data_IF_497926185956
#
_entry.id   IF_497926185956
#
_cell.length_a   1.000
_cell.length_b   1.000
_cell.length_c   1.000
_cell.angle_alpha   90.00
_cell.angle_beta   90.00
_cell.angle_gamma   90.00
#
_symmetry.space_group_name_H-M   'P 1'
#
loop_
_entity.id
_entity.type
_entity.pdbx_description
1 polymer ?
#
# COMPACT_ATOMS: atom_id res chain seq x y z
N UNK A 1 3.72 -41.80 -56.10
CA UNK A 1 2.90 -41.71 -54.38
C UNK A 1 4.10 -40.65 -53.86
N UNK A 2 3.62 -39.47 -53.46
CA UNK A 2 4.88 -38.32 -53.13
C UNK A 2 4.33 -38.06 -51.57
N UNK A 3 5.07 -37.87 -50.82
CA UNK A 3 5.11 -37.57 -49.45
C UNK A 3 4.66 -35.96 -49.04
N UNK A 4 3.82 -35.62 -48.53
CA UNK A 4 4.00 -34.42 -48.13
C UNK A 4 5.08 -33.74 -47.29
N UNK A 5 5.62 -32.40 -47.37
CA UNK A 5 6.80 -31.55 -46.62
C UNK A 5 6.05 -31.21 -45.57
N UNK A 6 7.01 -31.27 -45.07
CA UNK A 6 6.89 -30.51 -43.84
C UNK A 6 7.44 -29.16 -43.25
N UNK A 7 6.93 -28.09 -43.38
CA UNK A 7 7.36 -26.69 -43.22
C UNK A 7 7.84 -26.57 -41.27
N UNK A 8 9.10 -26.18 -41.05
CA UNK A 8 8.92 -25.54 -39.64
C UNK A 8 8.61 -24.37 -39.13
N UNK A 9 7.93 -25.20 -37.71
CA UNK A 9 7.39 -24.23 -36.77
C UNK A 9 8.18 -22.91 -36.33
N UNK A 10 7.69 -21.80 -36.30
CA UNK A 10 8.03 -20.68 -36.24
C UNK A 10 7.78 -20.37 -34.66
N UNK A 11 9.31 -20.01 -34.35
CA UNK A 11 9.54 -20.62 -32.95
C UNK A 11 9.22 -18.79 -32.34
N UNK A 12 8.19 -18.70 -31.67
CA UNK A 12 7.80 -17.21 -31.06
C UNK A 12 9.00 -16.85 -29.64
N UNK A 13 9.05 -15.64 -29.58
CA UNK A 13 10.27 -14.72 -28.71
C UNK A 13 10.45 -15.01 -27.69
N UNK A 14 11.90 -15.26 -27.25
CA UNK A 14 12.56 -15.49 -26.10
C UNK A 14 12.73 -14.27 -25.17
N UNK A 15 12.70 -13.46 -25.45
CA UNK A 15 12.98 -12.04 -25.09
C UNK A 15 12.04 -11.94 -24.16
N UNK A 16 11.22 -12.11 -23.44
CA UNK A 16 10.27 -11.66 -22.39
C UNK A 16 11.05 -11.98 -20.82
N UNK A 17 11.78 -12.74 -20.91
CA UNK A 17 12.06 -13.26 -19.73
C UNK A 17 13.42 -12.64 -18.74
N UNK A 18 14.15 -12.18 -20.30
CA UNK A 18 15.64 -11.90 -19.58
C UNK A 18 15.40 -10.64 -19.51
N UNK A 19 14.31 -9.44 -19.59
CA UNK A 19 14.39 -8.16 -19.47
C UNK A 19 13.22 -7.86 -17.76
N UNK A 20 12.72 -8.96 -17.93
CA UNK A 20 12.10 -8.77 -16.43
C UNK A 20 13.03 -8.60 -14.92
N UNK A 21 14.24 -9.71 -15.06
CA UNK A 21 15.38 -10.20 -14.07
C UNK A 21 16.03 -8.96 -14.06
N UNK A 22 16.72 -8.21 -15.69
CA UNK A 22 17.26 -6.99 -15.24
C UNK A 22 16.71 -5.82 -14.60
N UNK A 23 15.37 -5.88 -14.91
CA UNK A 23 14.48 -4.47 -13.96
C UNK A 23 14.58 -4.51 -12.75
N UNK A 24 14.35 -6.17 -12.36
CA UNK A 24 14.06 -6.55 -10.70
C UNK A 24 15.47 -6.37 -10.21
N UNK A 25 16.26 -6.61 -10.42
CA UNK A 25 18.21 -6.26 -10.07
C UNK A 25 18.23 -5.12 -10.04
N UNK A 26 18.16 -3.99 -10.74
CA UNK A 26 17.63 -3.07 -11.04
C UNK A 26 17.46 -2.08 -9.28
N UNK A 27 15.68 -2.61 -9.75
CA UNK A 27 14.92 -2.27 -8.39
C UNK A 27 15.79 -2.37 -7.09
N UNK A 28 16.08 -3.91 -7.04
CA UNK A 28 17.00 -4.35 -5.68
C UNK A 28 18.59 -3.56 -5.67
N UNK A 29 18.92 -3.12 -6.37
CA UNK A 29 20.15 -2.44 -5.91
C UNK A 29 20.32 -0.92 -5.58
N UNK A 30 18.76 -0.37 -6.04
CA UNK A 30 18.79 1.27 -5.83
C UNK A 30 18.93 1.54 -3.99
N UNK A 31 19.46 1.73 -3.52
CA UNK A 31 19.17 2.82 -2.40
C UNK A 31 18.06 3.32 -1.68
N UNK A 32 17.38 2.69 -0.66
CA UNK A 32 15.92 3.39 -0.17
C UNK A 32 16.15 4.22 0.94
N UNK A 33 14.95 5.01 0.96
CA UNK A 33 14.84 6.37 1.93
C UNK A 33 14.43 5.61 2.99
N UNK A 34 14.73 6.23 4.45
CA UNK A 34 13.98 5.71 5.22
C UNK A 34 12.30 5.40 5.44
N UNK A 35 11.43 3.94 5.56
CA UNK A 35 10.25 4.20 5.19
C UNK A 35 9.73 3.51 3.69
N UNK A 36 10.81 4.03 2.62
CA UNK A 36 10.67 3.47 1.41
C UNK A 36 10.53 1.88 1.39
N UNK A 37 9.78 1.31 0.81
CA UNK A 37 9.80 -0.44 0.68
C UNK A 37 10.94 -0.98 -0.22
N UNK A 38 11.28 -2.21 0.18
CA UNK A 38 12.27 -2.66 -0.17
C UNK A 38 12.65 -4.61 -0.55
N UNK A 39 11.25 -4.73 -0.09
CA UNK A 39 10.69 -5.92 -0.74
C UNK A 39 10.38 -6.09 -1.73
N UNK A 40 11.26 -6.75 -2.85
CA UNK A 40 11.30 -6.43 -4.07
C UNK A 40 11.37 -8.34 -4.70
N UNK A 41 10.51 -8.43 -5.71
CA UNK A 41 9.89 -10.21 -6.14
C UNK A 41 9.69 -10.53 -7.15
N UNK A 42 9.65 -11.21 -8.05
CA UNK A 42 8.99 -11.50 -9.22
C UNK A 42 7.52 -12.00 -8.56
N UNK A 43 6.05 -11.35 -9.14
CA UNK A 43 4.95 -12.51 -9.22
C UNK A 43 4.82 -12.88 -10.36
N UNK A 44 4.58 -14.11 -10.02
CA UNK A 44 4.22 -15.25 -11.28
C UNK A 44 2.77 -15.02 -11.31
N UNK A 45 1.88 -14.52 -10.57
CA UNK A 45 0.30 -14.30 -11.61
C UNK A 45 0.10 -13.24 -12.09
N UNK A 46 1.09 -12.14 -11.72
CA UNK A 46 0.74 -10.70 -12.43
C UNK A 46 1.65 -10.89 -13.88
N UNK A 47 2.94 -11.71 -13.58
CA UNK A 47 4.20 -11.69 -14.61
C UNK A 47 4.38 -10.06 -14.39
N UNK A 48 4.74 -9.93 -13.18
CA UNK A 48 5.51 -8.35 -13.04
C UNK A 48 6.36 -8.56 -12.03
N UNK A 49 7.46 -7.06 -11.93
CA UNK A 49 8.17 -7.07 -11.09
C UNK A 49 7.11 -6.57 -10.16
N UNK A 50 7.26 -6.68 -8.56
CA UNK A 50 6.31 -6.59 -7.61
C UNK A 50 7.45 -6.01 -6.52
N UNK A 51 7.05 -4.65 -5.51
CA UNK A 51 7.16 -4.37 -4.47
C UNK A 51 6.23 -4.65 -3.25
N UNK A 52 6.40 -5.56 -1.98
CA UNK A 52 5.61 -5.22 -1.28
C UNK A 52 5.62 -4.11 0.30
N UNK A 53 4.89 -3.27 -0.07
CA UNK A 53 4.76 -2.37 1.11
C UNK A 53 4.79 -2.91 2.14
N UNK A 54 4.99 -2.77 3.92
CA UNK A 54 5.18 -3.27 4.83
C UNK A 54 4.42 -2.38 5.73
N UNK A 55 3.83 -2.50 6.93
CA UNK A 55 3.54 -1.09 8.00
C UNK A 55 4.57 -0.50 7.86
N UNK A 56 4.28 1.04 7.85
CA UNK A 56 4.90 1.78 8.13
C UNK A 56 5.61 2.35 6.83
N UNK A 57 5.64 1.73 5.57
CA UNK A 57 6.13 1.80 4.52
C UNK A 57 5.97 1.95 3.36
N UNK A 58 6.08 2.85 2.34
CA UNK A 58 5.44 3.38 1.06
C UNK A 58 6.40 3.38 -0.03
N UNK A 59 5.93 3.27 -0.86
CA UNK A 59 6.38 3.33 -2.52
C UNK A 59 5.99 3.83 -3.46
N UNK A 60 6.83 4.89 -4.27
CA UNK A 60 6.27 5.60 -5.58
C UNK A 60 6.89 5.32 -6.58
N UNK A 61 6.47 4.89 -7.66
CA UNK A 61 6.89 4.85 -9.18
C UNK A 61 6.24 5.73 -10.15
N UNK A 62 6.64 5.55 -11.57
CA UNK A 62 5.83 6.01 -13.04
C UNK A 62 5.91 4.68 -13.71
N UNK A 63 6.64 3.53 -13.61
CA UNK A 63 6.97 2.46 -14.18
C UNK A 63 5.69 1.43 -13.93
N UNK A 64 5.81 0.25 -14.77
CA UNK A 64 4.53 -0.63 -14.82
C UNK A 64 5.04 -1.53 -13.58
N UNK A 65 5.27 -1.43 -12.32
CA UNK A 65 5.63 -2.09 -11.16
C UNK A 65 4.54 -2.40 -10.17
N UNK A 66 4.35 -3.66 -9.87
CA UNK A 66 3.24 -4.42 -9.18
C UNK A 66 3.19 -3.76 -7.69
N UNK A 67 2.79 -2.79 -6.64
CA UNK A 67 2.68 -2.62 -5.47
C UNK A 67 2.31 -3.08 -4.98
N UNK A 68 1.91 -3.96 -4.00
CA UNK A 68 1.39 -5.31 -3.25
C UNK A 68 1.61 -4.83 -1.52
N UNK A 69 0.21 -5.39 -1.24
CA UNK A 69 0.01 -5.24 0.43
C UNK A 69 -0.83 -5.99 0.90
N UNK A 70 -0.82 -6.49 2.43
CA UNK A 70 -2.09 -7.23 2.80
C UNK A 70 -2.52 -6.10 4.38
N UNK A 71 -3.95 -6.22 4.35
CA UNK A 71 -4.59 -5.36 4.99
C UNK A 71 -5.08 -6.26 6.32
N UNK A 72 -5.13 -6.01 7.31
CA UNK A 72 -6.43 -5.84 8.52
C UNK A 72 -6.91 -4.67 8.65
N UNK A 73 -6.91 -4.42 10.01
CA UNK A 73 -7.28 -2.89 10.36
C UNK A 73 -6.54 -2.08 9.80
N UNK A 74 -5.43 -2.17 9.49
CA UNK A 74 -4.19 -0.57 8.42
C UNK A 74 -4.89 -0.35 7.49
N UNK A 75 -4.72 0.57 6.98
CA UNK A 75 -4.94 1.39 5.60
C UNK A 75 -3.58 1.46 4.68
N UNK A 76 -3.99 1.04 3.58
CA UNK A 76 -4.04 2.23 2.70
C UNK A 76 -4.29 2.80 1.80
N UNK A 77 -3.67 4.05 1.40
CA UNK A 77 -3.75 5.19 0.38
C UNK A 77 -2.99 4.53 -0.78
N UNK A 78 -3.59 4.39 -1.73
CA UNK A 78 -2.93 4.67 -3.36
C UNK A 78 -3.40 5.66 -4.06
N UNK A 79 -1.74 6.63 -3.92
CA UNK A 79 -2.49 8.21 -4.77
C UNK A 79 -1.76 7.89 -6.16
N UNK A 80 -2.87 8.72 -7.25
CA UNK A 80 -2.01 8.37 -8.90
C UNK A 80 -2.73 9.88 -9.74
N UNK A 81 -1.51 10.19 -10.23
CA UNK A 81 -1.57 11.29 -10.71
C UNK A 81 -2.35 11.15 -12.23
N UNK A 82 -3.49 11.30 -12.82
CA UNK A 82 -3.91 10.67 -13.66
C UNK A 82 -2.81 11.68 -15.27
N UNK A 83 -2.70 12.55 -15.24
CA UNK A 83 -2.00 13.37 -16.03
C UNK A 83 -0.77 12.73 -16.20
N UNK A 84 0.16 12.87 -15.17
CA UNK A 84 1.40 12.53 -14.93
C UNK A 84 2.00 10.83 -15.21
N UNK A 85 1.12 9.88 -14.72
CA UNK A 85 1.28 8.54 -14.86
C UNK A 85 2.13 8.18 -13.58
N UNK A 86 1.76 9.00 -12.62
CA UNK A 86 2.83 8.68 -11.32
C UNK A 86 2.00 8.03 -10.17
N UNK A 87 2.40 6.93 -9.94
CA UNK A 87 1.67 6.29 -8.55
C UNK A 87 2.22 5.96 -7.61
N UNK A 88 1.63 6.00 -5.98
CA UNK A 88 2.27 5.40 -5.12
C UNK A 88 1.36 4.92 -3.93
N UNK A 89 1.69 3.82 -3.39
CA UNK A 89 0.70 3.35 -2.34
C UNK A 89 1.75 3.12 -0.86
N UNK A 90 1.05 3.44 0.18
CA UNK A 90 1.16 4.16 1.39
C UNK A 90 0.90 2.45 2.37
N UNK A 91 1.22 1.98 3.54
CA UNK A 91 0.53 1.67 4.53
C UNK A 91 0.70 1.92 5.81
N UNK A 92 -0.07 2.37 6.66
CA UNK A 92 -0.20 2.98 7.45
C UNK A 92 -1.13 2.41 8.62
N UNK A 93 -1.03 2.34 9.97
CA UNK A 93 -1.49 1.27 11.17
C UNK A 93 -2.51 2.32 11.60
N UNK A 94 -2.24 3.16 12.35
CA UNK A 94 -2.77 4.85 13.06
C UNK A 94 -2.95 5.82 12.45
N UNK A 95 -4.17 6.52 12.75
CA UNK A 95 -4.89 8.14 12.49
C UNK A 95 -3.67 8.83 11.99
N UNK A 96 -3.15 9.13 13.53
CA UNK A 96 -2.38 9.81 14.58
C UNK A 96 -1.22 9.37 15.48
N UNK A 97 -0.69 9.87 16.01
CA UNK A 97 0.34 9.79 17.16
C UNK A 97 1.37 10.28 17.06
N UNK A 98 2.43 10.62 17.86
CA UNK A 98 3.87 10.99 18.25
C UNK A 98 4.87 10.94 17.38
N UNK A 99 5.77 11.14 16.75
CA UNK A 99 6.88 11.14 16.07
C UNK A 99 6.47 10.54 14.91
N UNK A 100 7.39 11.10 13.79
CA UNK A 100 7.51 11.00 12.63
C UNK A 100 8.00 9.59 11.76
N UNK A 101 7.00 9.10 12.21
CA UNK A 101 6.21 7.83 11.62
C UNK A 101 5.85 7.22 10.63
N UNK A 102 6.22 6.67 9.80
CA UNK A 102 4.83 6.38 8.47
C UNK A 102 3.84 5.09 9.17
N UNK A 103 3.99 4.45 10.25
CA UNK A 103 3.16 4.12 11.16
C UNK A 103 1.63 5.02 11.23
N UNK A 104 1.76 6.25 11.31
CA UNK A 104 0.91 7.05 11.87
C UNK A 104 0.32 7.56 9.94
N UNK A 105 -0.86 7.72 10.13
CA UNK A 105 -1.91 8.08 8.68
C UNK A 105 -1.70 9.74 8.46
N UNK A 106 -1.34 10.38 9.64
CA UNK A 106 -0.75 12.17 8.64
C UNK A 106 0.73 12.12 8.03
N UNK A 107 1.53 11.40 8.70
CA UNK A 107 3.27 11.69 8.29
C UNK A 107 3.11 10.64 7.35
N UNK A 108 2.31 9.57 7.02
CA UNK A 108 2.29 8.62 5.71
C UNK A 108 1.65 9.09 4.72
N UNK A 109 0.71 9.86 4.85
CA UNK A 109 0.25 10.89 3.59
C UNK A 109 1.18 11.68 2.93
N UNK A 110 1.46 12.23 4.18
CA UNK A 110 2.70 13.38 3.24
C UNK A 110 3.41 13.30 2.79
N UNK A 111 4.02 12.02 3.35
CA UNK A 111 5.55 11.31 2.97
C UNK A 111 5.38 10.80 1.38
N UNK A 112 3.90 10.15 1.58
CA UNK A 112 3.53 9.70 0.28
C UNK A 112 4.06 10.57 -1.27
N UNK A 113 2.92 11.66 -0.64
CA UNK A 113 2.25 12.92 -1.62
C UNK A 113 3.78 13.51 -1.75
N UNK A 114 4.61 13.88 -1.07
CA UNK A 114 5.77 14.31 -1.20
C UNK A 114 6.62 13.88 -1.98
N UNK A 115 6.95 12.66 -2.28
CA UNK A 115 7.54 11.62 -3.01
C UNK A 115 6.55 11.58 -4.27
N UNK A 116 5.93 11.72 -3.99
CA UNK A 116 5.15 11.26 -5.98
C UNK A 116 5.38 13.18 -6.57
N UNK A 117 5.35 14.16 -5.78
CA UNK A 117 5.59 15.50 -5.91
C UNK A 117 6.87 15.67 -6.50
N UNK A 118 8.38 14.95 -5.97
CA UNK A 118 9.49 14.83 -6.29
C UNK A 118 9.82 14.69 -7.53
N UNK A 119 8.40 13.20 -7.65
CA UNK A 119 9.16 12.23 -8.96
C UNK A 119 7.89 13.35 -10.38
N UNK A 120 8.11 14.62 -9.73
CA UNK A 120 7.15 15.52 -11.14
C UNK A 120 5.14 15.31 -10.99
N UNK A 121 4.97 14.87 -9.94
CA UNK A 121 3.41 14.62 -10.03
C UNK A 121 2.93 16.00 -9.41
N UNK A 122 1.55 16.19 -10.04
CA UNK A 122 1.00 17.63 -9.81
C UNK A 122 -0.03 17.43 -8.65
N UNK A 123 -0.35 18.11 -7.74
CA UNK A 123 -1.75 17.70 -6.69
C UNK A 123 -2.60 17.97 -7.10
N UNK A 124 -2.88 18.84 -8.39
CA UNK A 124 -4.55 18.86 -9.15
C UNK A 124 -4.78 17.78 -9.64
N UNK A 125 -4.26 17.00 -10.10
CA UNK A 125 -4.47 15.67 -11.24
C UNK A 125 -4.28 14.39 -10.23
N UNK A 126 -4.08 14.72 -8.83
CA UNK A 126 -4.04 13.58 -8.06
C UNK A 126 -5.48 12.98 -7.94
N UNK A 127 -5.69 11.37 -7.30
CA UNK A 127 -6.70 11.10 -7.23
C UNK A 127 -6.59 9.68 -6.05
N UNK A 128 -7.37 9.69 -5.36
CA UNK A 128 -7.11 8.46 -3.96
C UNK A 128 -7.62 7.04 -4.36
N UNK A 129 -7.55 5.93 -4.24
CA UNK A 129 -8.23 4.65 -3.96
C UNK A 129 -7.73 4.46 -2.32
N UNK A 130 -8.68 3.95 -1.65
CA UNK A 130 -8.33 3.52 -0.22
C UNK A 130 -9.20 2.04 -0.13
N UNK A 131 -7.60 1.34 1.03
CA UNK A 131 -8.21 0.45 0.93
C UNK A 131 -8.19 -0.24 2.00
N UNK A 132 -8.53 -1.25 2.88
CA UNK A 132 -8.36 -1.71 4.40
C UNK A 132 -9.24 -1.44 5.38
N UNK A 133 -8.71 -1.13 6.45
CA UNK A 133 -10.04 -1.35 7.94
C UNK A 133 -10.69 -1.99 8.41
N UNK A 134 -10.53 -3.32 8.28
CA UNK A 134 -11.25 -4.54 8.42
C UNK A 134 -11.17 -4.81 9.60
N UNK A 135 -12.16 -5.50 10.02
CA UNK A 135 -12.19 -5.80 11.24
C UNK A 135 -11.24 -7.23 11.66
N UNK A 136 -10.18 -7.87 11.73
CA UNK A 136 -9.88 -9.25 11.23
C UNK A 136 -10.05 -9.61 12.58
N UNK A 137 -10.04 -9.09 14.35
CA UNK A 137 -9.83 -9.90 15.32
C UNK A 137 -11.28 -9.49 15.93
N UNK A 138 -12.47 -10.56 16.36
CA UNK A 138 -13.56 -10.69 16.85
C UNK A 138 -13.03 -10.20 18.23
N UNK A 139 -13.25 -8.66 18.37
CA UNK A 139 -13.13 -7.93 19.64
C UNK A 139 -13.17 -5.98 19.19
N UNK A 140 -13.84 -5.71 20.26
CA UNK A 140 -14.40 -4.03 20.78
C UNK A 140 -12.76 -3.29 19.68
N UNK A 141 -11.81 -3.48 20.26
CA UNK A 141 -10.29 -3.04 19.91
C UNK A 141 -10.01 -2.71 18.60
N UNK A 142 -10.47 -3.90 17.92
CA UNK A 142 -9.96 -3.82 16.24
C UNK A 142 -10.79 -3.05 14.92
N UNK A 143 -12.20 -3.32 15.68
CA UNK A 143 -13.41 -2.61 14.86
C UNK A 143 -12.86 -1.32 15.02
N UNK A 144 -12.32 -0.53 16.44
CA UNK A 144 -12.73 1.00 17.12
C UNK A 144 -11.52 1.35 16.00
N UNK A 145 -10.18 0.74 15.50
CA UNK A 145 -8.95 0.90 14.81
C UNK A 145 -9.69 0.77 13.28
N UNK A 146 -9.79 -0.07 12.84
CA UNK A 146 -10.41 0.33 11.54
C UNK A 146 -11.19 1.59 10.88
N UNK A 147 -12.60 1.86 12.06
CA UNK A 147 -12.97 2.64 11.44
C UNK A 147 -12.43 4.01 11.97
N UNK A 148 -11.76 4.19 12.89
CA UNK A 148 -10.64 6.13 12.95
C UNK A 148 -9.80 5.71 12.03
N UNK A 149 -9.02 4.64 11.62
CA UNK A 149 -7.87 4.90 10.41
C UNK A 149 -9.28 5.53 9.00
N UNK A 150 -10.10 4.75 8.81
CA UNK A 150 -11.20 5.14 7.40
C UNK A 150 -11.13 6.20 7.39
N UNK A 151 -12.35 6.73 8.72
CA UNK A 151 -12.19 8.10 9.12
C UNK A 151 -11.10 9.04 8.87
N UNK A 152 -9.93 9.00 9.66
CA UNK A 152 -8.95 10.14 8.97
C UNK A 152 -8.85 10.29 7.55
N UNK A 153 -8.74 9.03 7.32
CA UNK A 153 -7.87 9.06 5.83
C UNK A 153 -8.68 9.69 4.82
N UNK A 154 -10.25 9.72 5.30
CA UNK A 154 -11.43 10.53 4.05
C UNK A 154 -11.47 12.13 4.46
N UNK A 155 -11.33 12.37 5.82
CA UNK A 155 -10.96 13.47 6.45
C UNK A 155 -9.50 14.37 5.82
N UNK A 156 -8.94 13.71 5.74
CA UNK A 156 -7.51 14.03 5.05
C UNK A 156 -7.40 14.01 3.70
N UNK A 157 -8.27 13.17 2.90
CA UNK A 157 -7.89 13.59 1.76
C UNK A 157 -9.01 14.40 1.26
N UNK A 158 -10.28 14.47 1.81
CA UNK A 158 -11.27 15.80 1.75
C UNK A 158 -10.04 17.17 1.62
N UNK A 159 -9.69 17.39 3.18
CA UNK A 159 -9.05 18.76 3.42
C UNK A 159 -7.90 19.06 2.51
N UNK A 160 -7.45 18.10 1.96
CA UNK A 160 -6.47 17.80 0.56
C UNK A 160 -6.81 17.98 -1.15
N UNK A 161 -8.45 17.95 -1.10
CA UNK A 161 -8.81 18.25 -1.58
C UNK A 161 -8.63 17.20 -3.03
N UNK A 162 -8.26 16.19 -2.69
CA UNK A 162 -8.17 14.56 -3.31
C UNK A 162 -9.10 13.91 -3.29
N UNK A 163 -9.85 13.99 -4.60
CA UNK A 163 -10.80 12.88 -5.01
C UNK A 163 -10.58 11.76 -4.45
N UNK A 164 -11.48 10.72 -3.71
CA UNK A 164 -11.67 9.27 -3.35
C UNK A 164 -12.24 8.78 -4.94
N UNK A 165 -11.61 8.26 -6.11
CA UNK A 165 -12.55 7.70 -7.09
C UNK A 165 -13.03 6.23 -6.45
N UNK A 166 -12.59 5.62 -5.35
CA UNK A 166 -12.96 3.97 -5.21
C UNK A 166 -12.10 3.55 -4.21
N UNK A 167 -12.99 3.03 -2.90
CA UNK A 167 -12.57 2.31 -1.96
C UNK A 167 -13.53 1.06 -1.75
N UNK A 168 -12.58 0.32 -0.92
CA UNK A 168 -12.70 -0.95 -0.44
C UNK A 168 -12.58 -1.25 1.33
N UNK A 169 -13.31 -0.44 2.04
CA UNK A 169 -12.65 -0.39 3.27
C UNK A 169 -13.97 -0.61 4.59
N UNK A 170 -13.54 -0.86 5.55
CA UNK A 170 -13.91 -1.88 6.36
C UNK A 170 -14.55 -3.25 6.40
N UNK A 171 -15.82 -4.00 6.12
CA UNK A 171 -15.91 -5.25 6.42
C UNK A 171 -14.80 -6.60 7.77
N UNK A 172 -15.35 -7.58 7.64
CA UNK A 172 -14.52 -8.52 8.45
C UNK A 172 -13.53 -9.42 7.65
N UNK A 173 -13.51 -9.14 6.48
CA UNK A 173 -12.13 -10.15 5.38
C UNK A 173 -10.90 -9.42 5.52
N UNK A 174 -9.61 -9.65 6.18
CA UNK A 174 -8.30 -9.14 5.71
C UNK A 174 -8.06 -8.91 3.87
N UNK A 175 -7.91 -8.08 3.05
CA UNK A 175 -7.48 -7.86 1.76
C UNK A 175 -6.15 -7.72 1.40
N UNK A 176 -5.79 -8.62 0.40
CA UNK A 176 -4.43 -8.44 -0.55
C UNK A 176 -4.79 -7.47 -1.61
N UNK A 177 -4.38 -5.87 -1.38
CA UNK A 177 -4.49 -5.14 -2.07
C UNK A 177 -3.12 -5.23 -3.49
N UNK A 178 -3.59 -5.39 -4.93
CA UNK A 178 -2.76 -4.80 -5.76
C UNK A 178 -2.47 -3.48 -5.98
N UNK A 179 -1.38 -3.01 -6.71
CA UNK A 179 -1.79 -1.44 -7.19
C UNK A 179 -0.55 -1.56 -8.42
N UNK A 180 -1.16 -0.88 -9.54
CA UNK A 180 0.02 -0.22 -10.37
C UNK A 180 0.29 0.93 -10.79
N UNK A 181 1.20 1.84 -10.34
CA UNK A 181 1.26 3.10 -9.94
C UNK A 181 1.31 3.86 -11.93
N UNK A 182 1.94 3.21 -12.53
CA UNK A 182 1.65 4.16 -14.05
C UNK A 182 0.95 3.97 -14.56
N UNK A 183 -0.49 3.01 -13.93
CA UNK A 183 -1.83 2.93 -14.41
C UNK A 183 -2.93 3.58 -14.04
N UNK A 184 -2.79 3.73 -12.43
CA UNK A 184 -3.79 3.64 -11.24
C UNK A 184 -4.90 2.67 -11.15
N UNK A 185 -4.41 1.61 -12.15
CA UNK A 185 -5.08 0.45 -11.69
C UNK A 185 -4.97 -0.06 -9.82
N UNK A 186 -6.03 -0.43 -9.52
CA UNK A 186 -5.87 -1.13 -7.95
C UNK A 186 -6.86 -2.56 -8.25
N UNK A 187 -6.95 -3.33 -7.60
CA UNK A 187 -7.28 -4.90 -7.59
C UNK A 187 -7.14 -5.50 -6.16
N UNK A 188 -8.37 -5.94 -5.64
CA UNK A 188 -8.37 -6.49 -3.94
C UNK A 188 -8.90 -7.65 -4.20
N UNK A 189 -8.26 -8.34 -3.30
CA UNK A 189 -8.70 -9.88 -2.98
C UNK A 189 -8.75 -9.98 -1.89
N UNK A 190 -10.04 -10.04 -1.07
CA UNK A 190 -10.61 -10.73 -0.02
C UNK A 190 -10.36 -11.94 0.19
N UNK A 191 -9.37 -12.04 1.44
CA UNK A 191 -8.74 -13.11 1.84
C UNK A 191 -9.72 -14.11 2.97
N UNK A 192 -9.12 -15.58 2.86
CA UNK A 192 -10.46 -16.29 3.68
C UNK A 192 -9.57 -16.25 5.22
N UNK A 193 -10.83 -16.53 6.36
CA UNK A 193 -9.94 -16.37 7.72
C UNK A 193 -8.74 -17.21 7.88
N UNK A 194 -7.94 -17.66 7.49
CA UNK A 194 -7.00 -19.05 7.67
C UNK A 194 -5.69 -18.84 8.22
N UNK A 195 -5.21 -17.40 7.09
CA UNK A 195 -3.82 -16.10 7.76
C UNK A 195 -4.24 -15.00 8.47
N UNK A 196 -5.45 -15.43 9.50
CA UNK A 196 -5.80 -14.03 10.02
C UNK A 196 -4.43 -13.83 11.10
N UNK A 197 -3.90 -15.03 12.04
CA UNK A 197 -2.56 -14.90 12.58
C UNK A 197 -1.74 -13.83 12.16
N UNK A 198 -0.87 -14.19 11.57
CA UNK A 198 -0.09 -12.96 11.72
C UNK A 198 -0.42 -11.46 11.34
N UNK A 199 -1.74 -11.67 10.56
CA UNK A 199 -2.29 -10.61 10.79
C UNK A 199 -2.97 -9.44 11.88
N UNK A 200 -3.50 -10.46 12.72
CA UNK A 200 -3.93 -10.17 14.24
C UNK A 200 -2.30 -9.62 15.17
N UNK A 201 -1.54 -10.51 14.94
CA UNK A 201 -0.36 -10.13 15.73
C UNK A 201 0.10 -8.99 15.09
N UNK A 202 0.05 -8.25 13.98
CA UNK A 202 0.33 -6.47 13.45
C UNK A 202 -0.66 -6.05 14.07
N UNK A 203 -2.00 -6.38 13.96
CA UNK A 203 -2.87 -5.32 14.25
C UNK A 203 -2.71 -4.96 16.10
N UNK A 204 -2.74 -6.43 16.61
CA UNK A 204 -2.30 -6.25 18.32
C UNK A 204 -0.92 -5.40 18.48
N UNK A 205 -0.32 -5.39 17.85
CA UNK A 205 1.10 -4.96 17.98
C UNK A 205 0.95 -2.83 17.85
N UNK A 206 0.24 -3.14 17.10
CA UNK A 206 -0.32 -1.40 16.40
C UNK A 206 -0.87 -1.13 17.62
N UNK A 207 -2.43 -1.64 18.31
CA UNK A 207 -3.08 -1.51 19.29
C UNK A 207 -2.32 -1.49 21.08
N UNK A 208 -1.48 -2.67 21.26
CA UNK A 208 -0.56 -1.86 22.40
C UNK A 208 0.12 -0.74 22.46
N UNK A 209 0.55 0.21 21.51
CA UNK A 209 1.50 1.12 21.47
C UNK A 209 0.43 2.35 21.48
N UNK A 210 -0.70 2.14 20.94
CA UNK A 210 -2.09 3.31 21.11
C UNK A 210 -1.73 3.92 23.00
N UNK A 211 -1.74 2.96 23.61
CA UNK A 211 -1.84 3.54 25.54
C UNK A 211 -0.46 3.95 25.17
N UNK A 212 -0.68 5.52 25.71
CA UNK A 212 0.67 6.19 26.72
C UNK A 212 0.39 5.33 27.82
N UNK A 213 1.66 5.18 28.93
CA UNK A 213 1.48 5.29 30.54
C UNK A 213 1.00 6.22 30.68
N UNK A 214 0.14 6.07 31.43
CA UNK A 214 -0.39 6.62 32.38
C UNK A 214 0.21 7.76 33.53
N UNK A 215 1.01 8.57 33.19
CA UNK A 215 1.17 9.23 33.61
C UNK A 215 0.09 10.04 34.74
N UNK A 216 -0.12 9.34 35.80
CA UNK A 216 -0.52 9.93 36.85
C UNK A 216 -0.20 11.49 36.63
N UNK A 217 -0.75 12.54 36.25
CA UNK A 217 -0.60 13.93 36.60
C UNK A 217 -1.55 14.44 37.53
N UNK A 218 -0.90 14.69 38.74
CA UNK A 218 -1.86 15.57 40.25
C UNK A 218 -1.87 16.97 39.32
N UNK A 219 -3.39 17.63 39.70
CA UNK A 219 -3.84 18.67 39.86
C UNK A 219 -3.11 19.83 40.14
N UNK A 220 -2.59 20.61 39.06
CA UNK A 220 -2.22 21.82 38.81
C UNK A 220 -3.33 22.78 38.90
N UNK A 221 -3.44 24.12 40.51
CA UNK A 221 -4.56 24.52 40.20
C UNK A 221 -3.42 26.11 39.98
N UNK A 222 -4.04 26.73 39.16
CA UNK A 222 -3.25 27.95 38.88
C UNK A 222 -4.06 29.21 39.85
N UNK A 223 -3.27 29.77 40.48
CA UNK A 223 -3.08 31.11 41.10
C UNK A 223 -3.03 32.16 39.59
#
# INVERSE_FOLDING_TARGET
>A
MNAPSVAPASAAPRTSILTSTARLDRLKAQARKPGEASFFFWDAHFKNDAVKVLPGEHFVHDEDVLITTTLGSCIAACLWDRERRIGGMNHFMLPDGAGDSGRYGSYAMELLINEMMKRGASRLTLEAKIFGGGAVISGMNSLNVGERNTKFVTDYLQTERIPIVSRDVMDVYPRKVCFLPASGKAMVKRLAPTNTEALVAQDRAAAQKVVPPNSGGGSIDLF
#
